data_IF_798321538571
#
_entry.id   IF_798321538571
#
_cell.length_a   1.000
_cell.length_b   1.000
_cell.length_c   1.000
_cell.angle_alpha   90.00
_cell.angle_beta   90.00
_cell.angle_gamma   90.00
#
_symmetry.space_group_name_H-M   'P 1'
#
loop_
_entity.id
_entity.type
_entity.pdbx_description
1 polymer ?
#
# COMPACT_ATOMS: atom_id res chain seq x y z
N UNK A 1 -16.57 -22.27 6.05
CA UNK A 1 -16.36 -20.90 5.51
C UNK A 1 -15.59 -20.70 4.00
N UNK A 2 -16.20 -20.15 2.75
CA UNK A 2 -15.86 -19.72 1.66
C UNK A 2 -14.71 -19.23 1.49
N UNK A 3 -13.55 -19.02 0.94
CA UNK A 3 -12.21 -18.20 1.16
C UNK A 3 -12.16 -17.96 -0.65
N UNK A 4 -12.38 -16.91 -1.16
CA UNK A 4 -12.13 -16.64 -2.66
C UNK A 4 -11.43 -15.32 -3.04
N UNK A 5 -10.96 -15.31 -4.44
CA UNK A 5 -9.66 -14.55 -4.36
C UNK A 5 -10.31 -14.28 -5.79
N UNK A 6 -10.41 -13.35 -6.32
CA UNK A 6 -10.90 -12.32 -7.62
C UNK A 6 -10.14 -11.30 -8.48
N UNK A 7 -9.26 -11.50 -9.29
CA UNK A 7 -8.62 -9.79 -9.72
C UNK A 7 -9.79 -9.60 -10.97
N UNK A 8 -9.99 -8.41 -10.70
CA UNK A 8 -11.22 -7.76 -10.97
C UNK A 8 -10.53 -6.13 -11.64
N UNK A 9 -11.24 -5.08 -12.03
CA UNK A 9 -11.19 -3.58 -11.26
C UNK A 9 -11.20 -2.94 -10.60
N UNK A 10 -11.09 -1.97 -9.64
CA UNK A 10 -11.59 -1.00 -8.72
C UNK A 10 -11.49 0.34 -9.44
N UNK A 11 -12.18 1.42 -9.58
CA UNK A 11 -12.15 2.72 -10.44
C UNK A 11 -11.29 2.77 -11.53
N UNK A 12 -11.29 1.66 -12.37
CA UNK A 12 -10.37 1.58 -13.73
C UNK A 12 -8.92 1.02 -13.29
N UNK A 13 -8.57 0.40 -12.27
CA UNK A 13 -7.22 0.25 -11.75
C UNK A 13 -6.70 -1.37 -11.54
N UNK A 14 -6.41 -1.96 -11.99
CA UNK A 14 -6.19 -3.77 -11.45
C UNK A 14 -6.29 -3.30 -9.98
N UNK A 15 -7.08 -4.78 -9.71
CA UNK A 15 -7.40 -5.09 -8.14
C UNK A 15 -7.54 -6.15 -7.92
N UNK A 16 -7.49 -6.77 -6.43
CA UNK A 16 -7.29 -7.83 -6.00
C UNK A 16 -8.86 -7.80 -5.17
N UNK A 17 -9.37 -9.01 -5.03
CA UNK A 17 -10.72 -9.16 -4.55
C UNK A 17 -10.62 -10.24 -3.36
N UNK A 18 -10.64 -9.93 -2.30
CA UNK A 18 -10.49 -11.10 -1.05
C UNK A 18 -11.65 -10.97 -0.47
N UNK A 19 -12.26 -12.50 -0.28
CA UNK A 19 -13.42 -12.61 0.19
C UNK A 19 -13.73 -13.70 1.42
N UNK A 20 -14.31 -13.94 2.46
CA UNK A 20 -14.53 -14.92 3.20
C UNK A 20 -16.02 -14.72 3.62
N UNK A 21 -16.78 -15.45 4.33
CA UNK A 21 -17.87 -15.27 4.81
C UNK A 21 -18.36 -13.77 5.64
N UNK A 22 -17.36 -13.45 5.91
CA UNK A 22 -17.42 -12.27 6.93
C UNK A 22 -16.80 -10.79 6.68
N UNK A 23 -15.80 -11.17 6.16
CA UNK A 23 -15.37 -9.92 5.43
C UNK A 23 -14.89 -9.89 3.49
N UNK A 24 -14.89 -8.80 3.47
CA UNK A 24 -14.78 -8.25 2.00
C UNK A 24 -13.70 -7.15 1.67
N UNK A 25 -12.63 -7.36 1.04
CA UNK A 25 -11.33 -6.53 0.75
C UNK A 25 -10.83 -6.49 -0.36
N UNK A 26 -10.34 -4.94 -0.42
CA UNK A 26 -10.21 -4.54 -2.18
C UNK A 26 -8.55 -4.39 -1.77
N UNK A 27 -7.71 -4.65 -2.53
CA UNK A 27 -6.30 -4.42 -2.64
C UNK A 27 -6.25 -3.91 -3.92
N UNK A 28 -5.34 -3.01 -4.54
CA UNK A 28 -5.60 -2.15 -5.52
C UNK A 28 -3.56 -1.99 -5.34
N UNK A 29 -3.01 -3.18 -5.68
CA UNK A 29 -0.98 -3.20 -6.13
C UNK A 29 -0.81 -1.87 -6.88
N UNK A 30 -1.73 -1.40 -8.01
CA UNK A 30 -1.01 -0.29 -8.67
C UNK A 30 -1.09 1.51 -7.79
N UNK A 31 -1.64 1.18 -6.90
CA UNK A 31 -1.57 2.66 -5.78
C UNK A 31 -0.85 2.24 -4.47
N UNK A 32 0.62 2.03 -4.63
CA UNK A 32 1.53 1.57 -3.69
C UNK A 32 0.55 0.38 -2.67
N UNK A 33 0.31 -0.41 -3.47
CA UNK A 33 -0.23 -1.74 -2.56
C UNK A 33 -1.20 -1.40 -1.64
N UNK A 34 -2.26 -0.28 -2.08
CA UNK A 34 -3.25 0.19 -1.29
C UNK A 34 -4.05 -0.86 -0.73
N UNK A 35 -4.65 -1.11 0.44
CA UNK A 35 -5.92 -2.54 1.12
C UNK A 35 -7.06 -0.83 0.80
N UNK A 36 -7.59 -0.66 -0.27
CA UNK A 36 -8.71 0.55 -0.86
C UNK A 36 -9.96 0.69 0.19
N UNK A 37 -10.74 -1.09 -0.07
CA UNK A 37 -11.75 -0.80 1.11
C UNK A 37 -11.41 -2.27 1.79
N UNK A 38 -12.28 -2.14 3.02
CA UNK A 38 -12.51 -3.92 3.97
C UNK A 38 -14.23 -3.42 4.42
N UNK A 39 -14.35 -4.07 4.30
CA UNK A 39 -16.58 -4.18 4.55
C UNK A 39 -16.53 -5.25 6.12
N UNK A 40 -17.46 -5.12 7.07
CA UNK A 40 -17.71 -6.27 7.26
C UNK A 40 -19.35 -6.42 6.97
N UNK A 41 -19.24 -8.04 6.16
CA UNK A 41 -20.57 -8.52 5.70
C UNK A 41 -21.91 -8.48 6.70
N UNK A 42 -21.43 -8.67 7.21
CA UNK A 42 -23.13 -8.89 8.45
C UNK A 42 -23.63 -8.01 8.46
N UNK A 43 -23.26 -7.36 8.77
CA UNK A 43 -23.60 -5.61 8.48
C UNK A 43 -23.66 -4.61 7.40
N UNK A 44 -23.09 -5.27 6.53
CA UNK A 44 -22.88 -3.98 5.35
C UNK A 44 -21.84 -2.88 5.57
N UNK A 45 -21.21 -2.83 6.99
CA UNK A 45 -20.44 -1.93 7.34
C UNK A 45 -18.97 -1.80 6.86
N UNK A 46 -18.87 -0.47 6.08
CA UNK A 46 -17.44 -0.40 5.33
C UNK A 46 -16.56 0.33 6.94
N UNK A 47 -15.50 -0.50 7.19
CA UNK A 47 -14.86 0.05 7.76
C UNK A 47 -13.65 1.12 7.65
N UNK A 48 -13.26 0.77 6.31
CA UNK A 48 -12.12 1.84 5.54
C UNK A 48 -12.69 2.73 4.97
N UNK A 49 -12.29 4.15 4.72
CA UNK A 49 -12.81 5.10 4.11
C UNK A 49 -12.80 4.35 2.55
N UNK A 50 -13.32 4.39 1.68
CA UNK A 50 -13.28 4.09 0.31
C UNK A 50 -13.37 5.09 -0.90
N UNK A 51 -12.39 5.35 -1.71
CA UNK A 51 -13.15 6.59 -2.90
C UNK A 51 -14.29 6.13 -3.40
N UNK A 52 -15.29 7.08 -3.48
CA UNK A 52 -16.24 6.87 -5.20
C UNK A 52 -15.49 7.53 -6.46
N UNK A 53 -14.53 8.02 -6.23
CA UNK A 53 -13.83 8.56 -7.51
C UNK A 53 -12.59 8.80 -7.64
N UNK A 54 -11.96 8.33 -8.90
CA UNK A 54 -10.75 8.05 -9.17
C UNK A 54 -9.87 9.51 -8.32
N UNK A 55 -10.88 10.80 -9.05
CA UNK A 55 -10.47 12.11 -8.94
C UNK A 55 -10.20 12.50 -7.02
N UNK A 56 -10.94 11.73 -6.13
CA UNK A 56 -11.52 11.84 -4.41
C UNK A 56 -10.21 11.61 -4.35
N UNK A 57 -9.64 10.05 -4.98
CA UNK A 57 -8.84 9.01 -4.62
C UNK A 57 -7.24 10.28 -4.23
N UNK A 58 -7.59 10.66 -6.01
CA UNK A 58 -6.31 11.52 -6.60
C UNK A 58 -5.90 13.00 -5.55
N UNK A 59 -7.15 13.53 -5.08
CA UNK A 59 -6.64 14.47 -4.12
C UNK A 59 -6.17 14.45 -3.57
N UNK A 60 -6.46 13.29 -2.32
CA UNK A 60 -5.37 12.76 -1.50
C UNK A 60 -5.22 11.34 -0.89
N UNK A 61 -4.78 10.92 -1.46
CA UNK A 61 -4.32 9.19 -1.50
C UNK A 61 -4.33 8.93 0.22
N UNK A 62 -3.75 9.68 0.64
CA UNK A 62 -3.33 9.52 2.10
C UNK A 62 -5.00 9.10 3.11
N UNK A 63 -5.69 9.29 2.66
CA UNK A 63 -6.87 9.50 3.32
C UNK A 63 -7.71 8.46 3.42
N UNK A 64 -7.42 7.42 2.23
CA UNK A 64 -8.35 6.65 1.73
C UNK A 64 -7.77 5.05 1.95
N UNK A 65 -8.35 3.99 2.47
CA UNK A 65 -7.76 2.83 2.63
C UNK A 65 -6.87 2.53 3.83
N UNK A 66 -5.72 2.22 3.31
CA UNK A 66 -3.96 1.40 4.24
C UNK A 66 -3.55 1.79 3.59
N UNK A 67 -2.63 3.16 3.34
CA UNK A 67 -1.69 3.67 2.68
C UNK A 67 -0.26 3.06 3.21
N UNK A 68 0.62 2.91 1.93
CA UNK A 68 1.98 2.78 2.61
C UNK A 68 2.94 3.79 2.54
N UNK A 69 3.37 3.81 4.00
CA UNK A 69 3.97 5.02 4.16
C UNK A 69 5.31 4.95 4.48
N UNK A 70 6.57 5.20 3.68
CA UNK A 70 8.28 4.85 3.17
C UNK A 70 8.62 6.16 3.11
N UNK A 71 9.52 6.76 3.96
CA UNK A 71 9.23 6.59 5.69
C UNK A 71 7.64 7.84 6.09
N UNK A 72 6.99 7.55 6.79
CA UNK A 72 5.97 8.06 7.63
C UNK A 72 6.13 9.24 7.96
N UNK A 73 5.22 9.94 7.87
CA UNK A 73 5.18 11.56 8.33
C UNK A 73 6.13 12.35 7.68
N UNK A 74 6.79 13.52 8.53
CA UNK A 74 7.52 14.53 8.16
C UNK A 74 8.86 14.21 8.15
N UNK A 75 9.88 14.46 6.73
CA UNK A 75 11.28 14.60 6.92
C UNK A 75 11.48 16.76 7.09
N UNK A 76 12.27 16.70 7.80
CA UNK A 76 12.35 18.28 8.41
C UNK A 76 13.01 19.28 7.07
N UNK A 77 12.44 20.06 6.07
CA UNK A 77 13.30 20.30 5.28
C UNK A 77 13.06 19.16 4.17
N UNK A 78 12.78 18.20 3.77
CA UNK A 78 12.77 17.01 3.31
C UNK A 78 14.71 16.45 3.36
N UNK A 79 15.57 16.65 4.16
CA UNK A 79 16.75 16.94 4.66
C UNK A 79 17.26 16.14 5.39
N UNK A 80 18.37 15.23 5.62
CA UNK A 80 18.69 14.87 6.58
C UNK A 80 20.19 14.44 6.08
N UNK A 81 21.23 13.76 7.24
CA UNK A 81 22.04 13.43 6.96
C UNK A 81 22.37 12.07 7.66
N UNK A 82 22.56 11.19 7.18
CA UNK A 82 22.61 9.74 7.54
C UNK A 82 24.40 8.70 7.00
N UNK A 83 25.39 8.74 8.37
CA UNK A 83 26.22 8.04 7.55
C UNK A 83 27.57 8.86 6.74
N UNK A 84 27.19 10.33 7.35
CA UNK A 84 27.87 11.06 6.21
C UNK A 84 27.43 11.48 4.90
N UNK A 85 26.62 10.93 4.63
CA UNK A 85 25.70 11.43 2.93
C UNK A 85 24.56 12.48 3.64
N UNK A 86 24.39 13.18 2.94
CA UNK A 86 23.42 14.07 2.69
C UNK A 86 22.48 13.73 2.18
N UNK A 87 21.27 13.36 2.48
CA UNK A 87 19.83 13.17 1.46
C UNK A 87 19.25 14.25 1.46
N UNK A 88 18.41 14.46 0.53
CA UNK A 88 17.70 15.72 -0.03
C UNK A 88 16.39 14.95 -0.60
N UNK A 89 15.02 14.99 -0.33
CA UNK A 89 14.26 14.73 -0.91
C UNK A 89 12.95 15.78 -1.24
N UNK A 90 12.22 15.41 -2.14
CA UNK A 90 11.30 16.14 -2.54
C UNK A 90 9.98 16.89 -1.81
N UNK A 91 10.54 18.44 -1.42
CA UNK A 91 9.30 19.05 -0.26
C UNK A 91 7.44 18.54 -1.30
N UNK A 92 7.14 18.04 -0.46
CA UNK A 92 5.48 17.92 -0.90
C UNK A 92 4.65 18.72 0.35
N UNK A 93 4.89 19.04 1.18
CA UNK A 93 4.36 19.95 1.97
C UNK A 93 4.75 20.92 2.08
N UNK A 94 4.49 22.10 1.19
CA UNK A 94 5.10 23.37 0.72
C UNK A 94 4.79 23.95 1.71
N UNK A 95 3.91 24.29 2.59
CA UNK A 95 3.49 25.54 3.97
C UNK A 95 4.28 25.34 4.83
N UNK A 96 4.89 24.26 5.21
CA UNK A 96 5.79 23.96 6.34
C UNK A 96 7.15 23.20 5.57
N UNK A 97 7.52 23.24 4.43
CA UNK A 97 8.72 23.15 3.49
C UNK A 97 9.26 21.27 4.05
N UNK A 98 7.97 20.70 4.48
CA UNK A 98 8.93 19.06 4.60
C UNK A 98 8.48 18.39 3.46
N UNK A 99 9.46 17.28 3.77
CA UNK A 99 9.11 15.66 2.41
C UNK A 99 7.35 14.93 4.08
N UNK A 100 6.67 14.76 3.16
CA UNK A 100 5.29 13.75 4.36
C UNK A 100 5.30 12.90 3.10
N UNK A 101 5.47 11.70 4.12
CA UNK A 101 4.72 10.39 3.72
C UNK A 101 5.90 9.63 2.52
N UNK A 102 6.61 9.84 2.29
CA UNK A 102 7.65 8.84 1.54
C UNK A 102 7.19 8.57 0.27
N UNK A 103 7.62 8.24 -0.48
CA UNK A 103 7.99 8.18 -1.93
C UNK A 103 7.03 6.15 -2.59
N UNK A 104 6.54 5.70 -2.17
CA UNK A 104 5.91 4.37 -1.77
C UNK A 104 4.76 4.37 -2.48
N UNK A 105 3.46 5.01 -1.73
CA UNK A 105 2.16 5.28 -1.52
C UNK A 105 1.80 5.18 -3.19
N UNK A 106 2.76 5.92 -4.01
CA UNK A 106 1.77 6.36 -5.20
C UNK A 106 2.46 5.26 -6.71
N UNK A 107 3.66 4.26 -6.05
CA UNK A 107 3.81 3.16 -7.15
C UNK A 107 3.34 2.03 -7.43
N UNK A 108 3.39 1.55 -8.37
CA UNK A 108 2.79 0.14 -9.08
C UNK A 108 3.61 -1.20 -7.81
N UNK A 109 3.23 -2.14 -7.58
CA UNK A 109 3.84 -3.05 -6.78
C UNK A 109 3.27 -4.17 -7.48
N UNK A 110 4.31 -5.33 -7.54
CA UNK A 110 4.59 -6.42 -8.02
C UNK A 110 3.48 -7.48 -7.14
N UNK A 111 2.46 -8.32 -7.65
CA UNK A 111 1.62 -9.36 -7.13
C UNK A 111 2.59 -10.62 -7.05
N UNK A 112 3.08 -10.84 -5.65
CA UNK A 112 4.63 -12.07 -5.78
C UNK A 112 3.40 -13.50 -5.83
N UNK A 113 2.37 -13.45 -4.68
CA UNK A 113 1.67 -14.37 -4.40
C UNK A 113 0.45 -13.91 -3.97
N UNK A 114 -0.36 -14.99 -4.49
CA UNK A 114 -2.04 -15.13 -4.13
C UNK A 114 -2.33 -16.41 -4.14
N UNK A 115 -2.81 -16.55 -3.01
CA UNK A 115 -3.39 -18.04 -2.27
C UNK A 115 -4.70 -18.41 -1.53
N UNK A 116 -5.10 -19.49 -1.96
CA UNK A 116 -6.40 -19.17 -1.51
C UNK A 116 -7.10 -21.00 -0.47
N UNK A 117 -6.99 -20.92 0.59
CA UNK A 117 -7.49 -22.10 0.75
C UNK A 117 -8.72 -22.25 1.71
N UNK A 118 -9.26 -23.56 2.60
CA UNK A 118 -10.55 -23.15 2.97
C UNK A 118 -10.36 -22.59 4.21
N UNK A 119 -9.16 -22.15 4.43
CA UNK A 119 -8.93 -21.74 6.35
C UNK A 119 -8.26 -20.12 5.69
N UNK A 120 -7.69 -19.87 5.01
CA UNK A 120 -7.80 -18.19 4.95
C UNK A 120 -7.12 -18.04 3.61
N UNK A 121 -6.80 -16.78 3.06
CA UNK A 121 -6.29 -15.95 1.83
C UNK A 121 -4.78 -15.45 1.87
N UNK A 122 -3.64 -15.78 1.29
CA UNK A 122 -2.55 -15.25 1.25
C UNK A 122 -2.92 -14.25 0.29
N UNK A 123 -2.12 -13.02 0.03
CA UNK A 123 -1.77 -12.09 -0.81
C UNK A 123 -0.67 -11.28 -0.54
N UNK A 124 0.31 -11.43 -1.47
CA UNK A 124 1.60 -10.77 -1.11
C UNK A 124 2.31 -9.87 -2.57
N UNK A 125 2.45 -8.38 -1.57
CA UNK A 125 2.71 -7.86 -2.82
C UNK A 125 4.55 -6.72 -2.57
N UNK A 126 5.11 -6.67 -3.86
CA UNK A 126 6.50 -6.58 -3.22
C UNK A 126 6.55 -5.52 -4.62
N UNK A 127 7.46 -4.28 -3.60
CA UNK A 127 8.37 -3.08 -4.68
C UNK A 127 9.61 -3.81 -4.50
N UNK A 128 10.70 -3.44 -5.42
CA UNK A 128 11.88 -3.57 -5.69
C UNK A 128 12.35 -2.16 -6.26
N UNK A 129 13.07 -1.69 -5.50
CA UNK A 129 13.61 -0.46 -5.39
C UNK A 129 14.79 -0.15 -6.43
N UNK A 130 15.02 -0.88 -7.92
CA UNK A 130 15.76 -1.29 -8.55
C UNK A 130 15.03 -1.22 -10.18
N UNK A 131 13.53 -1.55 -9.74
CA UNK A 131 12.76 -1.01 -11.10
C UNK A 131 12.24 0.36 -11.02
N UNK A 132 12.94 1.26 -10.10
CA UNK A 132 11.97 2.22 -10.03
C UNK A 132 12.99 3.44 -9.56
N UNK A 133 13.40 3.93 -10.60
CA UNK A 133 14.78 4.93 -11.42
C UNK A 133 14.24 6.11 -10.29
N UNK A 134 13.08 6.61 -10.24
CA UNK A 134 12.94 8.01 -9.47
C UNK A 134 12.69 7.16 -7.88
N UNK A 135 12.65 6.39 -7.18
CA UNK A 135 12.64 6.18 -6.05
C UNK A 135 14.49 6.05 -5.85
N UNK A 136 15.52 5.60 -6.49
CA UNK A 136 16.93 5.52 -6.53
C UNK A 136 17.27 7.20 -6.92
N UNK A 137 16.86 8.00 -7.70
CA UNK A 137 17.08 9.50 -7.69
C UNK A 137 16.66 9.79 -6.05
N UNK A 138 16.55 9.57 -5.08
CA UNK A 138 16.31 10.43 -3.78
C UNK A 138 16.38 9.69 -2.91
N UNK A 139 16.95 8.50 -2.86
CA UNK A 139 17.09 7.32 -2.05
C UNK A 139 17.56 5.85 -2.50
N UNK A 140 19.02 6.44 -2.95
CA UNK A 140 20.04 5.28 -3.78
C UNK A 140 20.87 4.28 -3.20
N UNK A 141 19.49 3.60 -2.62
CA UNK A 141 19.93 2.24 -2.47
C UNK A 141 19.16 1.19 -2.80
N UNK A 142 19.37 -0.19 -3.18
CA UNK A 142 19.11 -1.17 -3.34
C UNK A 142 18.03 -1.82 -2.29
N UNK A 143 16.92 -2.16 -2.07
CA UNK A 143 16.08 -2.28 -1.08
C UNK A 143 14.74 -3.08 -1.78
N UNK A 144 13.95 -4.13 -1.23
CA UNK A 144 12.87 -4.34 -1.40
C UNK A 144 12.01 -4.12 -0.20
N UNK A 145 10.74 -3.73 -0.50
CA UNK A 145 9.47 -4.01 0.70
C UNK A 145 8.58 -4.76 -0.03
N UNK A 146 8.03 -5.98 1.28
CA UNK A 146 7.36 -7.20 0.82
C UNK A 146 5.68 -6.76 1.62
N UNK A 147 4.60 -6.63 1.34
CA UNK A 147 3.22 -6.62 2.17
C UNK A 147 3.14 -7.84 2.06
N UNK A 148 2.49 -8.50 3.38
CA UNK A 148 1.79 -10.00 3.10
C UNK A 148 -0.27 -9.39 4.04
N UNK A 149 -1.07 -9.54 3.43
CA UNK A 149 -2.72 -9.22 3.10
C UNK A 149 -2.52 -10.83 3.61
N UNK A 150 -2.96 -11.32 4.99
CA UNK A 150 -3.47 -12.66 5.62
C UNK A 150 -5.05 -12.05 5.87
N UNK A 151 -5.99 -12.94 5.42
CA UNK A 151 -7.59 -12.90 5.84
C UNK A 151 -7.76 -14.48 6.26
N UNK A 152 -8.04 -13.89 7.47
CA UNK A 152 -8.48 -15.66 8.27
C UNK A 152 -9.56 -15.65 9.23
N UNK A 153 -10.59 -16.06 8.78
CA UNK A 153 -11.89 -15.75 9.96
C UNK A 153 -12.43 -14.26 9.89
N UNK A 154 -12.57 -13.41 10.66
CA UNK A 154 -12.58 -12.54 11.15
C UNK A 154 -11.69 -11.32 11.05
N UNK A 155 -10.64 -11.85 10.84
CA UNK A 155 -8.99 -10.73 10.86
C UNK A 155 -8.32 -11.17 9.67
N UNK A 156 -8.04 -9.40 9.62
CA UNK A 156 -7.16 -9.43 8.39
C UNK A 156 -5.87 -8.71 9.19
N UNK A 157 -4.80 -9.40 8.94
CA UNK A 157 -3.51 -9.18 9.02
C UNK A 157 -2.79 -8.65 7.77
N UNK A 158 -1.86 -7.81 8.33
CA UNK A 158 -0.42 -6.55 7.52
C UNK A 158 0.46 -7.58 8.15
N UNK A 159 1.31 -8.13 7.51
CA UNK A 159 2.75 -7.86 7.72
C UNK A 159 3.52 -7.16 6.69
N UNK A 160 4.83 -6.45 7.21
CA UNK A 160 5.31 -5.75 6.06
C UNK A 160 6.55 -6.22 6.47
N UNK A 161 7.65 -6.37 5.43
CA UNK A 161 9.15 -6.51 5.58
C UNK A 161 10.02 -5.60 4.81
N UNK A 162 11.16 -5.54 5.27
CA UNK A 162 12.21 -4.78 4.30
C UNK A 162 13.70 -5.39 4.07
N UNK A 163 14.22 -5.58 3.22
CA UNK A 163 15.31 -6.05 3.21
C UNK A 163 16.16 -5.07 2.22
N UNK A 164 17.42 -4.84 2.81
CA UNK A 164 18.31 -4.06 1.94
C UNK A 164 19.25 -5.22 0.97
N UNK A 165 19.74 -4.78 0.09
CA UNK A 165 19.87 -5.59 -0.75
C UNK A 165 21.40 -5.10 -1.37
#
# INVERSE_FOLDING_TARGET
MSYTVQKSRFLDEEAIWLENDDLEAVLVPGWGSNLISLKWKPSGLKLLKTPETKEEYNANPFLFGIPVLFPPNRIDHGRFTYAGRTYELPINEKPLENHLHGFLYDKKWTVEKVEATEEMIIVQTKLDSDDHPDIKAIFPHSFSITITYTLEGQHLKIDASAVNR
#
